data_IF_469526291792
#
_entry.id   IF_469526291792
#
_cell.length_a   1.000
_cell.length_b   1.000
_cell.length_c   1.000
_cell.angle_alpha   90.00
_cell.angle_beta   90.00
_cell.angle_gamma   90.00
#
_symmetry.space_group_name_H-M   'P 1'
#
loop_
_entity.id
_entity.type
_entity.pdbx_description
1 polymer ?
#
# COMPACT_ATOMS: atom_id res chain seq x y z
N UNK A 1 -25.45 29.65 35.51
CA UNK A 1 -27.29 29.57 34.76
C UNK A 1 -26.99 28.51 33.38
N UNK A 2 -26.07 27.93 33.00
CA UNK A 2 -25.97 27.16 31.84
C UNK A 2 -26.10 25.70 32.10
N UNK A 3 -25.38 25.49 33.45
CA UNK A 3 -25.87 24.26 34.15
C UNK A 3 -27.48 23.41 34.49
N UNK A 4 -28.50 24.27 34.55
CA UNK A 4 -29.73 24.39 34.60
C UNK A 4 -30.73 24.23 33.33
N UNK A 5 -30.28 24.97 32.67
CA UNK A 5 -30.99 25.12 31.27
C UNK A 5 -30.41 24.07 30.24
N UNK A 6 -29.38 23.22 30.79
CA UNK A 6 -28.82 21.53 30.10
C UNK A 6 -29.39 20.84 30.79
N UNK A 7 -29.69 20.66 32.13
CA UNK A 7 -30.24 20.06 32.98
C UNK A 7 -31.79 19.81 32.70
N UNK A 8 -32.53 20.78 32.40
CA UNK A 8 -33.95 20.68 32.11
C UNK A 8 -34.34 20.25 30.87
N UNK A 9 -33.23 21.05 29.84
CA UNK A 9 -32.80 19.95 28.08
C UNK A 9 -32.52 18.47 28.41
N UNK A 10 -31.90 17.92 29.04
CA UNK A 10 -31.73 16.52 29.33
C UNK A 10 -32.91 15.70 30.34
N UNK A 11 -33.29 16.37 30.72
CA UNK A 11 -34.45 15.74 31.40
C UNK A 11 -35.54 14.85 30.56
N UNK A 12 -36.08 15.67 29.65
CA UNK A 12 -36.91 14.25 29.03
C UNK A 12 -36.47 12.89 28.36
N UNK A 13 -34.92 13.33 27.95
CA UNK A 13 -33.91 12.16 27.78
C UNK A 13 -33.77 11.08 28.94
N UNK A 14 -33.85 11.66 29.61
CA UNK A 14 -33.47 10.63 31.28
C UNK A 14 -34.97 9.26 31.33
N UNK A 15 -36.16 10.27 31.46
CA UNK A 15 -37.11 10.02 31.35
C UNK A 15 -37.83 9.05 30.26
N UNK A 16 -37.22 9.42 28.88
CA UNK A 16 -37.38 8.42 27.81
C UNK A 16 -36.34 7.12 27.67
N UNK A 17 -35.34 7.20 28.42
CA UNK A 17 -34.49 6.42 28.39
C UNK A 17 -34.94 5.52 29.37
N UNK A 18 -35.35 5.97 31.05
CA UNK A 18 -36.25 5.06 32.18
C UNK A 18 -37.10 4.78 31.63
N UNK A 19 -38.54 4.88 30.50
CA UNK A 19 -39.22 4.36 30.28
C UNK A 19 -38.77 3.43 29.20
N UNK A 20 -37.87 3.08 28.03
CA UNK A 20 -37.30 2.40 27.41
C UNK A 20 -36.61 1.20 28.19
N UNK A 21 -36.02 1.32 29.31
CA UNK A 21 -35.46 0.71 30.46
C UNK A 21 -36.83 0.07 31.32
N UNK A 22 -37.72 0.28 31.32
CA UNK A 22 -39.15 -0.28 32.24
C UNK A 22 -39.63 -1.05 31.39
N UNK A 23 -39.91 -0.84 30.35
CA UNK A 23 -40.38 -2.03 29.26
C UNK A 23 -39.73 -3.36 29.89
N UNK A 24 -41.08 -4.31 30.20
CA UNK A 24 -41.02 -5.34 30.55
C UNK A 24 -39.98 -6.26 29.20
N UNK A 25 -39.08 -6.94 29.23
CA UNK A 25 -38.00 -7.74 28.33
C UNK A 25 -39.50 -8.50 26.92
N UNK A 26 -39.23 -7.93 25.82
CA UNK A 26 -40.07 -8.86 25.02
C UNK A 26 -40.48 -9.85 25.74
N UNK A 27 -41.46 -10.58 25.55
CA UNK A 27 -41.87 -12.30 25.57
C UNK A 27 -40.49 -13.01 24.73
N UNK A 28 -39.61 -13.95 25.17
CA UNK A 28 -39.31 -14.92 24.44
C UNK A 28 -39.84 -15.44 23.06
N UNK A 29 -39.02 -14.42 21.95
CA UNK A 29 -39.96 -15.57 20.73
C UNK A 29 -39.62 -16.87 20.78
N UNK A 30 -41.01 -17.62 20.80
CA UNK A 30 -41.35 -19.31 20.69
C UNK A 30 -40.66 -19.19 19.30
N UNK A 31 -39.38 -20.25 19.46
CA UNK A 31 -38.65 -20.88 18.72
C UNK A 31 -39.54 -21.66 17.87
N UNK A 32 -40.42 -21.87 17.05
CA UNK A 32 -41.10 -22.98 16.72
C UNK A 32 -40.16 -23.74 15.65
N UNK A 33 -40.05 -25.21 16.25
CA UNK A 33 -39.32 -26.02 15.59
C UNK A 33 -38.74 -26.30 14.62
N UNK A 34 -38.06 -26.34 13.56
CA UNK A 34 -37.50 -26.26 12.49
C UNK A 34 -38.17 -27.56 11.36
N UNK A 35 -38.55 -28.59 12.16
CA UNK A 35 -39.00 -29.70 12.03
C UNK A 35 -40.23 -30.49 12.79
N UNK A 36 -41.22 -31.22 12.34
CA UNK A 36 -42.24 -31.46 13.12
C UNK A 36 -41.31 -32.97 13.51
N UNK A 37 -42.21 -33.42 14.58
CA UNK A 37 -41.18 -34.87 14.96
C UNK A 37 -41.99 -35.89 14.31
N UNK A 38 -43.09 -35.81 13.46
CA UNK A 38 -42.98 -36.68 12.61
C UNK A 38 -42.51 -36.47 11.36
N UNK A 39 -41.92 -35.72 11.02
CA UNK A 39 -41.47 -35.52 9.66
C UNK A 39 -39.61 -35.90 9.83
N UNK A 40 -39.70 -35.94 11.77
CA UNK A 40 -37.69 -36.36 12.24
C UNK A 40 -37.92 -38.03 11.67
N UNK A 41 -39.19 -38.55 11.99
CA UNK A 41 -39.25 -39.85 12.03
C UNK A 41 -39.14 -40.36 10.79
N UNK A 42 -39.49 -39.87 9.95
CA UNK A 42 -39.54 -39.78 8.45
C UNK A 42 -38.49 -39.85 8.00
N UNK A 43 -37.60 -38.75 7.97
CA UNK A 43 -36.00 -38.59 7.47
C UNK A 43 -35.60 -39.65 7.92
N UNK A 44 -35.63 -40.18 9.30
CA UNK A 44 -34.77 -41.21 10.11
C UNK A 44 -34.72 -42.60 9.10
N UNK A 45 -36.46 -42.98 8.86
CA UNK A 45 -36.90 -44.28 8.39
C UNK A 45 -36.31 -43.99 7.00
N UNK A 46 -36.63 -43.05 6.46
CA UNK A 46 -35.61 -42.66 4.59
C UNK A 46 -33.72 -43.21 4.65
N UNK A 47 -33.48 -42.48 6.33
CA UNK A 47 -32.32 -42.90 6.12
C UNK A 47 -31.42 -44.12 6.16
N UNK A 48 -32.16 -44.99 7.10
CA UNK A 48 -32.59 -46.29 6.77
C UNK A 48 -32.60 -47.12 6.25
N UNK A 49 -33.65 -46.70 5.36
CA UNK A 49 -34.55 -47.45 4.14
C UNK A 49 -33.42 -47.53 2.76
N UNK A 50 -32.54 -45.94 2.83
CA UNK A 50 -31.93 -45.35 1.53
C UNK A 50 -31.05 -45.54 1.64
N UNK A 51 -30.17 -45.70 2.85
CA UNK A 51 -29.14 -45.50 3.30
C UNK A 51 -28.18 -44.71 3.02
N UNK A 52 -29.01 -43.54 2.08
CA UNK A 52 -28.21 -42.10 2.19
C UNK A 52 -28.82 -40.97 2.47
N UNK A 53 -27.41 -39.81 3.25
CA UNK A 53 -27.60 -39.07 3.90
C UNK A 53 -28.35 -37.54 2.98
N UNK A 54 -29.13 -37.31 3.37
CA UNK A 54 -29.48 -35.96 2.59
C UNK A 54 -29.42 -34.52 2.79
N UNK A 55 -29.02 -33.79 2.02
CA UNK A 55 -28.26 -32.45 2.45
C UNK A 55 -29.28 -31.73 3.44
N UNK A 56 -28.86 -31.07 4.29
CA UNK A 56 -29.58 -30.34 5.34
C UNK A 56 -28.87 -28.93 4.83
N UNK A 57 -29.79 -27.30 4.75
CA UNK A 57 -29.60 -26.28 4.47
C UNK A 57 -29.22 -25.96 5.89
N UNK A 58 -30.33 -26.29 7.19
CA UNK A 58 -30.21 -25.60 8.44
C UNK A 58 -29.86 -26.21 9.35
N UNK A 59 -28.45 -25.77 9.96
CA UNK A 59 -27.60 -26.32 11.03
C UNK A 59 -28.55 -26.89 12.15
N UNK A 60 -29.98 -26.30 12.56
CA UNK A 60 -31.02 -26.57 13.53
C UNK A 60 -32.18 -28.03 12.89
N UNK A 61 -32.16 -28.45 11.47
CA UNK A 61 -32.67 -29.40 11.02
C UNK A 61 -31.69 -30.40 11.10
N UNK A 62 -30.38 -30.59 10.66
CA UNK A 62 -29.81 -31.64 11.15
C UNK A 62 -29.87 -32.11 12.66
N UNK A 63 -29.17 -31.18 13.57
CA UNK A 63 -29.50 -31.16 15.15
C UNK A 63 -30.65 -31.91 15.19
N UNK A 64 -31.62 -31.65 14.90
CA UNK A 64 -33.05 -32.36 14.74
C UNK A 64 -32.89 -33.91 15.13
N UNK A 65 -32.56 -34.28 13.57
CA UNK A 65 -32.31 -35.53 12.88
C UNK A 65 -31.25 -36.41 13.45
N UNK A 66 -30.49 -35.51 14.03
CA UNK A 66 -29.07 -35.99 14.95
C UNK A 66 -29.89 -36.88 16.42
N UNK A 67 -30.50 -35.59 16.96
CA UNK A 67 -31.31 -35.82 18.22
C UNK A 67 -32.46 -36.92 18.01
N UNK A 68 -33.11 -37.14 16.64
CA UNK A 68 -33.87 -38.69 16.68
C UNK A 68 -32.74 -39.82 16.99
N UNK A 69 -32.26 -39.77 16.06
CA UNK A 69 -30.94 -40.93 15.56
C UNK A 69 -30.65 -41.44 17.26
N UNK A 70 -30.06 -40.67 17.57
CA UNK A 70 -29.86 -40.75 19.41
C UNK A 70 -30.67 -41.26 19.79
N UNK A 71 -32.50 -40.95 20.24
CA UNK A 71 -33.44 -41.46 20.56
C UNK A 71 -33.69 -42.93 19.97
N UNK A 72 -33.44 -43.07 18.82
CA UNK A 72 -33.62 -44.49 17.80
C UNK A 72 -32.72 -45.44 18.75
N UNK A 73 -31.36 -44.73 18.78
CA UNK A 73 -30.55 -45.54 19.40
C UNK A 73 -31.06 -45.88 20.68
N UNK A 74 -30.93 -44.85 21.51
CA UNK A 74 -31.61 -45.29 22.93
C UNK A 74 -32.68 -46.95 22.80
N UNK A 75 -34.04 -46.28 22.12
CA UNK A 75 -35.04 -47.10 22.28
C UNK A 75 -34.28 -48.57 22.12
N UNK A 76 -33.35 -48.96 20.58
CA UNK A 76 -33.18 -50.08 19.95
C UNK A 76 -32.25 -50.59 21.53
N UNK A 77 -31.66 -49.46 22.06
CA UNK A 77 -30.69 -50.43 23.29
C UNK A 77 -31.74 -51.47 24.35
N UNK A 78 -32.66 -50.61 24.50
CA UNK A 78 -34.04 -50.78 25.84
C UNK A 78 -34.39 -51.51 24.70
N UNK A 79 -34.82 -52.37 23.98
CA UNK A 79 -35.40 -53.63 22.99
C UNK A 79 -34.47 -54.46 22.97
N UNK A 80 -32.76 -54.56 22.97
CA UNK A 80 -31.73 -55.67 22.67
C UNK A 80 -31.48 -55.37 21.37
N UNK A 81 -31.92 -54.63 20.58
CA UNK A 81 -31.21 -54.36 18.82
C UNK A 81 -30.22 -54.18 18.81
N UNK A 82 -29.00 -54.51 19.14
CA UNK A 82 -27.68 -53.96 19.08
C UNK A 82 -27.34 -53.17 17.90
N UNK A 83 -27.75 -54.47 16.41
CA UNK A 83 -27.27 -54.04 15.40
C UNK A 83 -27.89 -52.33 14.54
N UNK A 84 -29.52 -52.24 15.36
CA UNK A 84 -30.01 -51.33 14.85
C UNK A 84 -29.48 -49.87 15.53
N UNK A 85 -28.89 -50.20 16.68
CA UNK A 85 -28.69 -49.30 17.73
C UNK A 85 -27.02 -48.52 17.50
N UNK A 86 -26.49 -49.69 16.21
CA UNK A 86 -25.18 -49.11 15.61
C UNK A 86 -25.37 -48.96 14.73
N UNK A 87 -25.97 -49.31 13.41
CA UNK A 87 -26.57 -48.16 12.38
C UNK A 87 -26.76 -47.02 12.80
N UNK A 88 -27.52 -46.91 13.64
CA UNK A 88 -28.31 -45.27 14.36
C UNK A 88 -26.81 -44.46 14.68
N UNK A 89 -26.25 -45.21 15.63
CA UNK A 89 -24.88 -44.39 16.06
C UNK A 89 -24.21 -44.11 14.98
N UNK A 90 -23.74 -45.07 13.85
CA UNK A 90 -23.19 -44.79 12.81
C UNK A 90 -23.53 -43.76 11.41
N UNK A 91 -25.08 -43.35 11.76
CA UNK A 91 -25.35 -42.66 10.40
C UNK A 91 -25.23 -41.07 11.30
N UNK A 92 -25.67 -41.35 12.93
CA UNK A 92 -25.49 -39.91 13.56
C UNK A 92 -24.00 -39.56 13.57
N UNK A 93 -23.02 -40.31 13.52
CA UNK A 93 -21.74 -39.49 13.37
C UNK A 93 -21.62 -39.55 12.13
N UNK A 94 -21.86 -39.60 10.60
CA UNK A 94 -21.54 -39.38 9.40
C UNK A 94 -22.50 -38.10 9.35
N UNK A 95 -23.59 -37.62 9.51
CA UNK A 95 -24.42 -36.25 9.89
C UNK A 95 -23.51 -35.58 10.43
N UNK A 96 -23.56 -35.94 11.76
CA UNK A 96 -22.58 -34.70 11.99
C UNK A 96 -21.40 -34.40 11.56
N UNK A 97 -20.34 -35.28 11.10
CA UNK A 97 -18.79 -34.96 10.06
C UNK A 97 -19.45 -34.42 9.02
N UNK A 98 -20.35 -34.38 8.12
CA UNK A 98 -20.53 -34.14 7.45
C UNK A 98 -21.30 -32.67 7.17
N UNK A 99 -22.31 -32.02 8.45
CA UNK A 99 -22.49 -30.77 8.92
C UNK A 99 -21.74 -29.66 9.06
N UNK A 100 -20.22 -30.48 10.00
CA UNK A 100 -19.33 -30.19 10.17
C UNK A 100 -18.25 -29.66 9.07
N UNK A 101 -17.68 -30.78 7.93
CA UNK A 101 -17.75 -30.52 6.94
C UNK A 101 -18.21 -29.39 5.95
N UNK A 102 -19.89 -28.90 5.99
CA UNK A 102 -20.25 -28.60 5.43
C UNK A 102 -19.97 -27.04 5.57
N UNK A 103 -19.99 -26.26 7.48
CA UNK A 103 -19.49 -25.18 7.89
C UNK A 103 -17.98 -25.08 7.96
N UNK A 104 -17.03 -25.94 7.71
CA UNK A 104 -15.82 -25.50 7.40
C UNK A 104 -15.67 -25.05 5.86
N UNK A 105 -16.71 -25.74 4.75
CA UNK A 105 -16.47 -25.61 3.50
C UNK A 105 -17.32 -23.80 3.12
N UNK A 106 -18.04 -22.91 4.13
CA UNK A 106 -18.79 -22.09 4.29
C UNK A 106 -17.48 -21.09 4.55
N UNK A 107 -17.09 -21.47 5.74
CA UNK A 107 -16.16 -20.50 6.61
C UNK A 107 -14.85 -20.47 5.31
N UNK A 108 -14.63 -21.45 4.74
CA UNK A 108 -13.18 -21.29 3.66
C UNK A 108 -13.58 -20.26 2.48
N UNK A 109 -15.06 -20.88 2.12
CA UNK A 109 -15.41 -19.46 0.79
C UNK A 109 -15.63 -18.29 1.35
N UNK A 110 -16.23 -17.87 2.44
CA UNK A 110 -16.04 -16.50 2.91
C UNK A 110 -14.97 -15.95 2.98
N UNK A 111 -14.21 -16.71 3.43
CA UNK A 111 -13.01 -16.45 3.91
C UNK A 111 -12.02 -15.98 2.25
N UNK A 112 -12.29 -17.14 1.51
CA UNK A 112 -11.60 -17.17 -0.31
C UNK A 112 -12.13 -15.79 -0.46
N UNK A 113 -13.47 -15.30 -0.66
CA UNK A 113 -13.86 -13.81 -0.89
C UNK A 113 -14.03 -12.63 -0.46
N UNK A 114 -13.45 -12.81 0.94
CA UNK A 114 -12.72 -11.64 1.64
C UNK A 114 -11.55 -11.09 1.41
N UNK A 115 -10.83 -12.10 0.71
CA UNK A 115 -9.26 -12.43 0.90
C UNK A 115 -9.03 -11.77 -1.24
N UNK A 116 -10.17 -11.87 -1.73
CA UNK A 116 -10.02 -11.80 -3.30
C UNK A 116 -10.74 -10.41 -3.31
N UNK A 117 -11.42 -9.83 -2.20
CA UNK A 117 -12.19 -8.42 -2.41
C UNK A 117 -10.71 -7.52 -2.21
N UNK A 118 -10.26 -7.74 -0.90
CA UNK A 118 -8.79 -7.30 -0.85
C UNK A 118 -7.70 -7.05 -1.71
N UNK A 119 -7.53 -8.39 -2.09
CA UNK A 119 -6.81 -8.42 -3.55
C UNK A 119 -7.01 -7.50 -4.72
N UNK A 120 -8.38 -7.23 -5.27
CA UNK A 120 -8.71 -6.03 -5.80
C UNK A 120 -8.79 -5.00 -5.30
N UNK A 121 -8.82 -4.44 -4.45
CA UNK A 121 -8.85 -2.97 -3.65
C UNK A 121 -7.06 -2.78 -3.88
N UNK A 122 -6.21 -3.60 -2.93
CA UNK A 122 -4.61 -3.91 -3.03
C UNK A 122 -3.91 -3.59 -4.76
N UNK A 123 -4.44 -4.48 -6.02
CA UNK A 123 -4.78 -3.98 -6.91
C UNK A 123 -4.97 -1.91 -7.84
N UNK A 124 -6.16 -1.58 -7.39
CA UNK A 124 -6.83 -0.24 -7.62
C UNK A 124 -5.57 0.56 -6.99
N UNK A 125 -5.69 0.43 -5.67
CA UNK A 125 -4.24 0.66 -5.01
C UNK A 125 -3.50 1.21 -5.46
N UNK A 126 -2.90 0.08 -6.01
CA UNK A 126 -1.07 -0.02 -6.48
C UNK A 126 -1.15 0.99 -7.91
N UNK A 127 -2.53 0.93 -8.51
CA UNK A 127 -2.88 1.78 -10.35
C UNK A 127 -2.80 3.24 -9.03
N UNK A 128 -3.50 3.61 -8.38
CA UNK A 128 -3.56 4.98 -7.84
C UNK A 128 -2.39 5.52 -6.95
N UNK A 129 -1.32 4.71 -7.23
CA UNK A 129 0.12 5.21 -6.53
C UNK A 129 0.53 5.41 -7.82
N UNK A 130 0.63 4.32 -8.57
CA UNK A 130 1.66 4.98 -9.54
C UNK A 130 0.80 5.96 -10.81
N UNK A 131 -0.02 6.66 -10.65
CA UNK A 131 -0.41 7.59 -11.24
C UNK A 131 -0.16 8.77 -10.79
N UNK A 132 -0.25 8.92 -9.07
CA UNK A 132 0.17 9.65 -8.03
C UNK A 132 1.42 9.84 -8.47
N UNK A 133 2.34 9.12 -8.98
CA UNK A 133 3.96 9.42 -8.78
C UNK A 133 4.06 9.77 -10.20
N UNK A 134 3.43 9.60 -11.09
CA UNK A 134 3.85 10.00 -12.97
C UNK A 134 3.02 11.81 -12.63
N UNK A 135 2.01 11.81 -12.04
CA UNK A 135 1.49 13.20 -12.04
C UNK A 135 2.67 13.82 -11.22
N UNK A 136 3.06 13.34 -10.07
CA UNK A 136 4.30 13.89 -9.04
C UNK A 136 4.96 14.39 -9.84
N UNK A 137 6.13 13.32 -10.91
CA UNK A 137 6.56 13.40 -11.91
C UNK A 137 6.65 13.96 -13.19
N UNK A 138 5.61 14.45 -13.38
CA UNK A 138 5.57 15.55 -14.69
C UNK A 138 5.31 16.86 -13.95
N UNK A 139 4.49 17.46 -12.82
CA UNK A 139 5.14 18.00 -12.17
C UNK A 139 6.45 18.77 -12.02
N UNK A 140 7.12 17.88 -11.46
CA UNK A 140 8.50 18.07 -11.18
C UNK A 140 8.99 18.73 -12.18
N UNK A 141 8.96 18.00 -13.29
CA UNK A 141 9.61 18.08 -14.53
C UNK A 141 9.04 19.27 -14.95
N UNK A 142 8.03 19.85 -15.04
CA UNK A 142 7.22 21.74 -15.10
C UNK A 142 7.65 22.44 -14.43
N UNK A 143 8.26 22.27 -13.27
CA UNK A 143 8.75 23.19 -12.29
C UNK A 143 10.23 23.00 -12.76
N UNK A 144 11.25 22.29 -12.91
CA UNK A 144 12.06 22.30 -13.32
C UNK A 144 12.54 23.28 -14.37
N UNK A 145 11.91 22.58 -15.97
CA UNK A 145 11.58 23.48 -17.32
C UNK A 145 11.30 24.80 -16.43
N UNK A 146 10.36 25.68 -16.18
CA UNK A 146 10.32 27.26 -15.97
C UNK A 146 11.29 27.89 -14.99
N UNK A 147 11.87 26.69 -13.85
CA UNK A 147 13.03 27.53 -13.30
C UNK A 147 14.59 27.97 -13.90
N UNK A 148 14.59 26.51 -15.03
CA UNK A 148 15.73 26.71 -16.27
C UNK A 148 15.08 27.59 -17.07
N UNK A 149 13.87 27.96 -17.54
CA UNK A 149 13.89 29.24 -18.42
C UNK A 149 13.77 30.45 -17.59
N UNK A 150 13.51 31.11 -16.17
CA UNK A 150 14.14 31.84 -15.64
C UNK A 150 15.24 32.11 -15.37
N UNK A 151 15.83 30.95 -15.08
CA UNK A 151 17.20 31.25 -15.38
C UNK A 151 18.17 31.71 -16.74
N UNK A 152 17.52 31.10 -17.60
CA UNK A 152 18.22 31.42 -19.00
C UNK A 152 17.50 33.23 -19.37
N UNK A 153 16.28 33.45 -19.10
CA UNK A 153 15.98 34.75 -19.05
C UNK A 153 16.59 35.61 -18.25
N UNK A 154 17.05 35.41 -16.59
CA UNK A 154 17.94 36.66 -15.66
C UNK A 154 19.10 36.23 -16.62
N UNK A 155 19.89 35.31 -16.83
CA UNK A 155 21.30 35.66 -17.35
C UNK A 155 21.35 35.65 -18.75
N UNK A 156 20.46 36.14 -19.89
CA UNK A 156 20.40 36.54 -20.84
C UNK A 156 20.31 38.35 -20.94
N UNK A 157 19.20 38.88 -19.90
CA UNK A 157 19.21 40.16 -19.44
C UNK A 157 20.29 40.31 -18.85
N UNK A 158 20.92 39.37 -17.75
CA UNK A 158 21.97 40.08 -17.31
C UNK A 158 22.93 40.20 -18.50
N UNK A 159 23.71 39.62 -19.38
CA UNK A 159 24.22 39.89 -20.57
C UNK A 159 24.19 40.99 -21.38
N UNK A 160 22.18 41.25 -21.92
CA UNK A 160 22.31 42.46 -22.40
C UNK A 160 22.52 43.62 -21.78
N UNK A 161 22.34 43.50 -20.46
CA UNK A 161 22.76 44.82 -19.72
C UNK A 161 23.89 45.12 -19.51
N UNK A 162 25.28 44.22 -19.76
CA UNK A 162 26.78 44.77 -19.76
C UNK A 162 27.08 44.62 -21.04
N UNK A 163 26.31 43.87 -22.10
CA UNK A 163 26.60 44.87 -23.34
C UNK A 163 26.00 46.13 -23.91
N UNK A 164 24.90 46.71 -22.94
CA UNK A 164 24.21 47.68 -22.93
C UNK A 164 25.62 48.87 -22.26
N UNK A 165 25.89 48.45 -21.10
CA UNK A 165 27.19 49.32 -20.50
C UNK A 165 28.27 49.69 -21.13
N UNK A 166 28.67 48.19 -22.10
CA UNK A 166 29.98 48.40 -23.28
C UNK A 166 29.80 49.52 -24.19
N UNK A 167 28.50 49.96 -24.62
CA UNK A 167 27.98 51.10 -25.42
C UNK A 167 27.81 52.43 -25.05
N UNK A 168 28.05 52.43 -23.50
CA UNK A 168 28.09 53.73 -23.07
C UNK A 168 29.72 54.25 -23.29
N UNK A 169 29.22 55.87 -22.55
CA UNK A 169 30.79 56.23 -22.83
C UNK A 169 31.72 55.64 -21.45
N UNK A 170 32.85 55.58 -21.78
CA UNK A 170 33.84 55.49 -20.12
C UNK A 170 33.20 56.33 -18.98
N UNK A 171 33.30 55.68 -17.76
CA UNK A 171 32.89 56.52 -16.72
C UNK A 171 34.17 57.63 -16.40
N UNK A 172 33.97 58.44 -15.43
CA UNK A 172 35.25 59.06 -15.18
C UNK A 172 36.42 58.27 -14.57
N UNK A 173 35.79 57.43 -13.73
CA UNK A 173 37.38 56.74 -13.00
C UNK A 173 38.32 56.20 -14.28
N UNK A 174 38.12 55.91 -15.18
CA UNK A 174 38.69 55.60 -16.56
C UNK A 174 39.07 56.68 -16.69
N UNK A 175 38.26 57.49 -17.38
CA UNK A 175 38.69 58.79 -17.74
C UNK A 175 40.14 59.50 -17.15
N UNK A 176 41.54 59.10 -16.59
CA UNK A 176 42.12 59.99 -16.37
C UNK A 176 43.56 60.16 -17.16
N UNK A 177 43.34 61.61 -17.92
CA UNK A 177 44.44 62.13 -18.65
C UNK A 177 45.51 62.11 -18.15
N UNK A 178 46.78 62.11 -18.90
CA UNK A 178 47.63 61.85 -18.88
C UNK A 178 48.60 63.54 -17.99
N UNK A 179 49.30 63.57 -17.17
CA UNK A 179 50.20 64.81 -16.94
C UNK A 179 50.15 65.66 -17.82
N UNK A 180 50.90 65.00 -18.62
CA UNK A 180 51.58 65.65 -20.01
C UNK A 180 50.29 66.36 -20.54
N UNK A 181 49.32 65.99 -21.19
CA UNK A 181 47.67 66.33 -21.54
C UNK A 181 47.81 67.71 -21.07
N UNK A 182 47.35 67.74 -19.32
CA UNK A 182 47.28 68.53 -18.59
C UNK A 182 48.37 69.90 -18.69
N UNK A 183 48.95 69.38 -18.61
CA UNK A 183 50.37 70.64 -18.58
C UNK A 183 50.00 71.55 -19.95
N UNK A 184 49.50 70.46 -20.73
CA UNK A 184 49.75 71.28 -22.65
C UNK A 184 48.20 72.32 -22.38
N UNK A 185 47.13 71.62 -22.10
CA UNK A 185 45.83 72.27 -21.53
C UNK A 185 46.12 73.51 -20.79
N UNK A 186 46.47 73.41 -19.39
CA UNK A 186 47.56 75.01 -18.85
C UNK A 186 48.28 75.36 -19.61
N UNK A 187 49.45 75.71 -20.55
CA UNK A 187 49.78 76.19 -21.13
C UNK A 187 49.08 76.84 -22.25
N UNK A 188 48.49 76.14 -23.09
CA UNK A 188 47.16 76.22 -23.46
C UNK A 188 46.24 77.88 -23.26
N UNK A 189 46.14 77.31 -22.01
CA UNK A 189 45.36 78.54 -21.51
C UNK A 189 45.85 79.61 -20.82
N UNK A 190 47.30 79.71 -20.50
CA UNK A 190 48.22 81.00 -20.22
C UNK A 190 48.67 81.65 -21.19
N UNK A 191 49.14 80.57 -22.41
CA UNK A 191 49.00 81.64 -23.71
C UNK A 191 48.22 82.57 -24.35
N UNK A 192 46.47 81.89 -24.44
CA UNK A 192 45.65 82.61 -24.28
C UNK A 192 45.41 84.04 -23.28
N UNK A 193 45.31 83.68 -22.24
CA UNK A 193 45.76 84.88 -21.14
C UNK A 193 46.76 86.02 -21.78
N UNK A 194 47.82 85.39 -22.11
CA UNK A 194 49.01 86.14 -22.48
C UNK A 194 48.60 86.97 -23.78
N UNK A 195 47.46 86.81 -24.40
CA UNK A 195 46.89 87.19 -25.92
C UNK A 195 48.26 86.78 -27.26
N UNK A 196 49.04 85.51 -26.93
CA UNK A 196 49.33 85.16 -27.86
C UNK A 196 49.08 83.67 -28.91
N UNK A 197 48.14 84.35 -29.62
CA UNK A 197 46.98 83.32 -30.08
C UNK A 197 47.57 82.08 -30.88
N UNK A 198 48.77 82.83 -31.86
CA UNK A 198 49.17 81.38 -32.78
C UNK A 198 49.58 80.41 -32.46
N UNK A 199 50.76 80.77 -31.15
CA UNK A 199 51.43 79.58 -29.74
C UNK A 199 50.17 78.86 -29.58
N UNK A 200 49.71 79.73 -28.87
CA UNK A 200 47.98 78.55 -28.49
C UNK A 200 47.53 77.93 -29.37
N UNK A 201 47.24 78.24 -30.61
CA UNK A 201 46.20 77.47 -31.85
C UNK A 201 47.37 76.12 -32.26
N UNK A 202 48.84 76.03 -32.34
CA UNK A 202 49.76 75.03 -31.82
C UNK A 202 49.77 74.24 -30.56
N UNK A 203 49.55 74.95 -29.78
CA UNK A 203 49.53 74.25 -28.12
C UNK A 203 48.12 73.53 -28.44
N UNK A 204 47.13 73.82 -28.93
CA UNK A 204 45.61 73.20 -29.25
C UNK A 204 45.69 72.06 -29.75
N UNK A 205 46.38 72.12 -31.23
CA UNK A 205 46.22 71.13 -31.57
C UNK A 205 47.32 70.10 -31.54
N UNK A 206 48.30 70.22 -30.27
CA UNK A 206 49.13 69.35 -30.30
C UNK A 206 48.55 68.06 -28.33
N UNK A 207 47.49 68.99 -28.07
CA UNK A 207 46.43 68.79 -26.83
C UNK A 207 45.48 67.91 -27.36
N UNK A 208 44.96 68.59 -28.87
CA UNK A 208 43.82 67.97 -29.08
C UNK A 208 44.25 66.33 -29.90
N UNK A 209 45.40 66.37 -30.27
CA UNK A 209 45.89 64.94 -30.81
C UNK A 209 45.82 63.80 -30.17
N UNK A 210 47.12 64.30 -28.70
CA UNK A 210 47.10 63.86 -27.76
C UNK A 210 45.52 63.12 -26.80
N UNK A 211 44.52 64.58 -26.55
CA UNK A 211 43.89 63.99 -26.05
C UNK A 211 42.73 62.85 -26.69
N UNK A 212 42.79 62.90 -28.28
CA UNK A 212 42.32 61.70 -29.03
C UNK A 212 42.92 60.72 -28.91
N UNK A 213 43.94 60.21 -28.39
CA UNK A 213 44.71 59.17 -28.33
C UNK A 213 44.69 58.77 -27.04
N UNK A 214 44.23 59.40 -25.89
CA UNK A 214 44.49 58.95 -24.28
C UNK A 214 42.98 58.63 -24.27
N UNK A 215 42.35 58.93 -25.24
CA UNK A 215 40.46 58.86 -25.50
C UNK A 215 39.96 57.60 -25.67
N UNK A 216 40.96 57.07 -26.71
CA UNK A 216 40.85 56.17 -27.88
C UNK A 216 41.88 54.44 -26.53
N UNK A 217 42.11 55.32 -25.80
CA UNK A 217 43.01 54.21 -24.94
C UNK A 217 42.27 53.68 -23.60
N UNK A 218 41.66 55.15 -23.52
CA UNK A 218 40.62 54.65 -21.90
C UNK A 218 39.20 53.74 -22.74
N UNK A 219 38.63 53.84 -23.64
CA UNK A 219 37.95 53.28 -24.75
C UNK A 219 37.84 51.84 -24.51
N UNK A 220 39.50 51.84 -24.89
CA UNK A 220 39.86 50.17 -24.93
C UNK A 220 39.61 49.35 -23.90
N UNK A 221 40.25 50.45 -22.77
CA UNK A 221 40.52 49.87 -21.33
C UNK A 221 39.02 49.55 -21.03
N UNK A 222 38.10 50.77 -20.97
CA UNK A 222 36.69 50.26 -20.80
C UNK A 222 35.97 48.85 -21.35
N UNK A 223 36.32 49.04 -22.22
CA UNK A 223 35.85 47.76 -23.40
C UNK A 223 36.35 46.33 -22.60
N UNK A 224 37.75 46.26 -22.63
CA UNK A 224 38.65 45.23 -21.83
C UNK A 224 37.87 44.96 -20.20
N UNK A 225 37.62 45.72 -19.70
CA UNK A 225 37.04 45.87 -18.33
C UNK A 225 35.32 44.93 -18.58
N UNK A 226 34.74 45.59 -19.36
CA UNK A 226 33.13 45.09 -19.23
C UNK A 226 33.25 43.59 -20.02
N UNK A 227 34.52 43.18 -21.35
CA UNK A 227 34.50 42.32 -21.49
C UNK A 227 34.88 41.26 -20.40
N UNK A 228 35.94 41.36 -19.88
CA UNK A 228 36.41 40.54 -18.53
C UNK A 228 35.11 40.36 -17.54
N UNK A 229 33.99 40.82 -17.16
CA UNK A 229 32.97 41.09 -16.29
C UNK A 229 31.92 40.01 -17.34
N UNK A 230 31.60 40.38 -18.64
CA UNK A 230 30.94 39.54 -19.14
C UNK A 230 31.52 37.82 -19.21
N UNK A 231 32.50 37.58 -19.46
CA UNK A 231 33.12 36.77 -19.45
C UNK A 231 32.98 36.10 -17.92
N UNK A 232 33.18 36.52 -16.73
CA UNK A 232 33.15 36.23 -15.56
C UNK A 232 31.80 36.04 -15.23
N UNK A 233 30.73 36.77 -15.72
CA UNK A 233 29.05 36.49 -15.69
C UNK A 233 28.97 34.88 -16.43
N UNK A 234 29.30 35.03 -17.37
CA UNK A 234 29.34 33.76 -18.08
C UNK A 234 29.59 32.33 -17.55
N UNK A 235 31.16 32.61 -16.75
CA UNK A 235 31.60 31.78 -16.08
C UNK A 235 30.62 31.14 -14.96
N UNK A 236 30.07 32.17 -13.91
CA UNK A 236 29.49 32.32 -12.95
C UNK A 236 27.90 31.28 -13.29
N UNK A 237 27.33 31.96 -14.53
CA UNK A 237 26.20 31.25 -14.84
C UNK A 237 26.43 29.76 -15.55
N UNK A 238 27.41 29.53 -16.40
CA UNK A 238 27.90 28.18 -16.15
C UNK A 238 27.60 27.00 -15.03
N UNK A 239 28.22 27.61 -13.70
CA UNK A 239 28.90 26.85 -12.55
C UNK A 239 27.28 27.01 -11.72
N UNK A 240 26.37 27.66 -12.08
CA UNK A 240 24.91 27.95 -11.59
C UNK A 240 24.06 26.92 -12.46
N UNK A 241 23.52 26.81 -13.52
CA UNK A 241 23.27 25.64 -14.43
C UNK A 241 23.85 24.55 -14.18
N UNK A 242 25.28 23.89 -13.79
CA UNK A 242 25.60 22.97 -13.65
C UNK A 242 24.93 23.15 -11.72
N UNK A 243 25.58 23.48 -11.13
CA UNK A 243 24.64 23.18 -10.06
C UNK A 243 23.33 23.09 -10.14
N UNK A 244 22.04 23.31 -10.45
CA UNK A 244 21.38 23.50 -10.71
C UNK A 244 20.55 22.02 -11.54
N UNK A 245 21.47 21.51 -12.29
CA UNK A 245 21.52 20.41 -13.42
C UNK A 245 21.35 19.37 -12.43
N UNK A 246 22.45 19.80 -11.60
CA UNK A 246 22.93 18.31 -10.50
C UNK A 246 21.66 18.29 -9.58
N UNK A 247 21.32 19.31 -9.23
CA UNK A 247 20.20 19.26 -7.97
C UNK A 247 19.08 18.27 -8.33
N UNK A 248 18.54 18.83 -9.47
CA UNK A 248 17.26 18.09 -10.00
C UNK A 248 17.32 16.91 -10.50
N UNK A 249 18.84 16.36 -11.18
CA UNK A 249 18.78 15.27 -11.29
C UNK A 249 18.77 14.51 -9.75
N UNK A 250 19.77 14.76 -9.04
CA UNK A 250 19.90 13.89 -7.57
C UNK A 250 17.97 13.93 -6.84
N UNK A 251 17.40 15.11 -6.81
CA UNK A 251 15.72 15.08 -7.16
C UNK A 251 14.66 14.43 -7.56
N UNK A 252 15.22 13.88 -9.01
CA UNK A 252 14.53 13.15 -9.66
C UNK A 252 14.78 11.96 -9.33
N UNK A 253 15.93 11.91 -9.09
CA UNK A 253 16.70 10.42 -8.63
C UNK A 253 15.97 9.98 -7.38
N UNK A 254 15.68 10.64 -6.47
CA UNK A 254 15.11 10.46 -5.24
C UNK A 254 13.94 10.47 -5.26
N UNK A 255 13.00 10.95 -5.92
CA UNK A 255 11.51 11.05 -6.20
C UNK A 255 11.56 9.36 -7.28
N UNK A 256 12.10 8.93 -7.72
CA UNK A 256 12.47 7.40 -8.51
C UNK A 256 12.30 6.63 -7.67
N UNK A 257 13.57 6.29 -6.53
CA UNK A 257 13.55 5.56 -5.86
C UNK A 257 12.79 5.54 -4.70
N UNK A 258 11.83 6.63 -4.07
CA UNK A 258 10.88 6.81 -3.44
C UNK A 258 9.47 5.97 -4.13
N UNK A 259 9.12 6.59 -5.30
CA UNK A 259 8.58 5.61 -6.20
C UNK A 259 8.58 4.11 -6.53
N UNK A 260 9.38 3.47 -6.63
CA UNK A 260 9.90 2.75 -6.82
C UNK A 260 10.11 1.82 -5.22
N UNK A 261 10.55 1.95 -4.12
CA UNK A 261 10.53 1.13 -2.94
C UNK A 261 8.62 0.95 -2.35
N UNK A 262 7.54 2.30 -2.75
CA UNK A 262 6.37 2.25 -2.90
C UNK A 262 5.18 0.97 -3.51
N UNK A 263 6.09 1.62 -4.71
CA UNK A 263 5.34 0.29 -5.40
C UNK A 263 5.94 -1.41 -5.37
N UNK A 264 6.94 -1.26 -5.46
CA UNK A 264 7.61 -2.31 -4.51
C UNK A 264 7.06 -3.34 -3.63
N UNK A 265 6.84 -2.46 -2.16
CA UNK A 265 6.18 -2.85 -1.01
C UNK A 265 4.81 -3.24 -1.74
N UNK A 266 3.83 -2.41 -2.65
CA UNK A 266 2.62 -2.72 -2.58
C UNK A 266 2.38 -3.84 -3.68
N UNK A 267 3.28 -4.45 -4.31
CA UNK A 267 3.91 -5.53 -5.07
C UNK A 267 3.51 -7.12 -4.30
N UNK A 268 4.89 -6.72 -3.80
CA UNK A 268 5.03 -7.37 -2.52
C UNK A 268 3.60 -8.00 -1.64
N UNK A 269 2.96 -6.93 -1.41
CA UNK A 269 1.35 -7.03 -0.71
C UNK A 269 0.91 -7.83 -1.80
N UNK A 270 0.06 -7.66 -3.00
CA UNK A 270 -0.77 -8.16 -3.72
C UNK A 270 0.26 -10.00 -3.74
N UNK A 271 1.57 -9.77 -3.99
CA UNK A 271 1.54 -11.41 -4.27
C UNK A 271 1.64 -12.19 -3.19
N UNK A 272 1.64 -11.60 -1.58
CA UNK A 272 1.44 -12.30 0.01
C UNK A 272 -0.35 -12.20 -0.34
N UNK A 273 -1.31 -11.38 -0.75
CA UNK A 273 -2.77 -11.87 -1.10
C UNK A 273 -3.01 -13.13 -1.88
N UNK A 274 -1.90 -13.24 -2.85
CA UNK A 274 -2.32 -14.20 -4.10
C UNK A 274 -1.74 -15.19 -3.58
N UNK A 275 -1.03 -15.77 -2.82
CA UNK A 275 -1.06 -16.84 -2.49
C UNK A 275 -1.58 -17.36 -1.38
N UNK A 276 -1.98 -15.92 -0.51
CA UNK A 276 -2.84 -16.38 0.97
C UNK A 276 -4.39 -16.49 -0.16
N UNK A 277 -4.57 -16.07 -0.90
CA UNK A 277 -5.92 -16.71 -1.76
C UNK A 277 -6.05 -17.81 -2.18
N UNK A 278 -5.08 -18.72 -3.12
CA UNK A 278 -4.37 -19.62 -3.39
C UNK A 278 -4.66 -21.03 -2.55
N UNK A 279 -3.68 -20.54 -0.96
CA UNK A 279 -3.96 -21.01 0.11
C UNK A 279 -5.29 -21.49 0.48
N UNK A 280 -5.93 -20.34 0.27
CA UNK A 280 -7.62 -20.16 1.14
C UNK A 280 -8.76 -20.99 0.05
N UNK A 281 -8.32 -20.97 -1.58
CA UNK A 281 -8.96 -22.05 -2.39
C UNK A 281 -8.52 -23.40 -2.72
N UNK A 282 -7.64 -23.56 -2.01
CA UNK A 282 -7.25 -25.21 -1.73
C UNK A 282 -7.73 -25.91 -0.79
N UNK A 283 -7.93 -25.14 0.17
CA UNK A 283 -8.84 -25.53 1.63
C UNK A 283 -10.35 -25.48 1.13
N UNK A 284 -10.86 -24.77 0.40
CA UNK A 284 -11.87 -25.09 -0.28
C UNK A 284 -11.92 -26.08 -0.86
N UNK A 285 -10.92 -26.51 -1.69
CA UNK A 285 -11.19 -28.16 -2.47
C UNK A 285 -11.02 -28.63 -1.61
N UNK A 286 -10.36 -29.02 -1.23
CA UNK A 286 -9.60 -30.03 0.22
C UNK A 286 -11.86 -30.38 1.24
N UNK A 287 -11.95 -29.41 1.49
CA UNK A 287 -12.92 -29.47 2.58
C UNK A 287 -14.50 -29.69 1.23
N UNK A 288 -14.47 -29.52 0.38
CA UNK A 288 -15.41 -29.93 -1.34
C UNK A 288 -15.31 -31.56 -1.13
N UNK A 289 -13.90 -32.14 -1.30
CA UNK A 289 -13.50 -33.17 -1.49
C UNK A 289 -13.61 -33.80 -0.26
N UNK A 290 -13.72 -33.48 0.81
CA UNK A 290 -13.77 -34.56 2.13
C UNK A 290 -14.91 -34.50 2.09
N UNK A 291 -16.26 -33.69 2.01
CA UNK A 291 -17.74 -34.00 2.01
C UNK A 291 -18.13 -34.85 0.69
N UNK A 292 -17.21 -34.71 -0.30
CA UNK A 292 -18.27 -35.84 -1.20
C UNK A 292 -17.40 -37.57 -0.74
N UNK A 293 -15.89 -37.39 -0.49
CA UNK A 293 -16.09 -38.51 0.05
C UNK A 293 -16.78 -39.25 1.41
N UNK A 294 -17.36 -38.82 2.03
CA UNK A 294 -17.97 -38.90 3.16
C UNK A 294 -19.31 -39.45 2.75
N UNK A 295 -20.09 -38.85 1.81
CA UNK A 295 -21.23 -39.56 1.36
C UNK A 295 -20.70 -40.51 0.06
N UNK A 296 -19.36 -40.74 -0.17
CA UNK A 296 -19.19 -42.08 -0.96
C UNK A 296 -18.72 -43.67 -0.29
N UNK A 297 -18.03 -43.21 1.31
CA UNK A 297 -17.76 -43.96 1.55
C UNK A 297 -19.22 -45.08 2.34
N UNK A 298 -20.38 -44.19 2.09
CA UNK A 298 -21.71 -45.13 1.92
C UNK A 298 -21.87 -46.34 0.94
N UNK A 299 -21.08 -46.76 -0.12
CA UNK A 299 -20.92 -47.79 -0.95
C UNK A 299 -19.78 -48.97 -0.72
N UNK A 300 -18.70 -48.22 0.01
CA UNK A 300 -18.00 -49.52 -0.33
C UNK A 300 -17.86 -50.69 1.54
N UNK A 301 -18.65 -50.52 2.64
CA UNK A 301 -19.13 -51.19 3.52
C UNK A 301 -19.97 -52.28 3.51
N UNK A 302 -20.25 -52.42 1.63
CA UNK A 302 -20.80 -53.99 1.48
C UNK A 302 -20.06 -54.79 1.23
N UNK A 303 -19.08 -54.86 1.40
CA UNK A 303 -17.82 -56.11 0.96
C UNK A 303 -17.14 -56.85 2.47
N UNK A 304 -16.68 -56.23 3.23
CA UNK A 304 -15.82 -56.88 4.56
C UNK A 304 -16.30 -56.33 5.92
N UNK A 305 -17.20 -56.75 6.43
CA UNK A 305 -17.22 -56.65 7.66
C UNK A 305 -18.07 -58.14 8.39
N UNK A 306 -17.06 -59.08 8.03
CA UNK A 306 -17.61 -60.53 9.19
C UNK A 306 -17.03 -60.25 10.31
N UNK A 307 -17.73 -60.27 11.46
CA UNK A 307 -17.17 -60.19 13.20
C UNK A 307 -16.56 -61.29 13.47
N UNK A 308 -15.26 -61.35 13.23
CA UNK A 308 -14.06 -62.57 13.61
C UNK A 308 -14.41 -62.10 15.26
N UNK A 309 -15.56 -63.11 15.78
CA UNK A 309 -15.73 -63.11 17.38
C UNK A 309 -14.43 -63.93 17.32
N UNK A 310 -13.58 -63.33 18.53
CA UNK A 310 -12.48 -64.82 18.73
C UNK A 310 -10.92 -63.39 18.87
N UNK A 311 -10.86 -63.20 20.03
CA UNK A 311 -9.47 -62.73 20.94
C UNK A 311 -10.14 -61.83 21.85
N UNK A 312 -10.06 -62.04 23.44
CA UNK A 312 -9.95 -61.08 24.26
C UNK A 312 -8.37 -60.55 24.28
N UNK A 313 -8.64 -58.73 24.06
CA UNK A 313 -7.42 -58.03 24.59
C UNK A 313 -8.28 -56.73 24.86
N UNK A 314 -9.49 -56.73 25.72
CA UNK A 314 -10.58 -55.29 26.09
C UNK A 314 -9.57 -53.94 26.21
N UNK A 315 -8.32 -53.88 26.15
CA UNK A 315 -7.68 -52.45 25.85
C UNK A 315 -7.34 -51.90 25.33
N UNK A 316 -6.98 -52.34 23.80
CA UNK A 316 -6.32 -51.60 23.10
C UNK A 316 -7.12 -51.16 22.20
N UNK A 317 -8.52 -51.42 21.70
CA UNK A 317 -8.81 -50.60 20.61
C UNK A 317 -9.73 -49.68 20.83
N UNK A 318 -10.09 -49.36 22.23
CA UNK A 318 -10.97 -47.75 22.27
C UNK A 318 -9.64 -46.91 22.61
N UNK A 319 -8.43 -47.56 22.99
CA UNK A 319 -7.12 -46.87 23.48
C UNK A 319 -6.56 -46.43 21.86
N UNK A 320 -6.79 -47.43 20.81
CA UNK A 320 -6.17 -46.79 19.36
C UNK A 320 -7.00 -46.37 18.58
N UNK A 321 -8.20 -46.03 18.91
CA UNK A 321 -9.26 -44.78 18.17
C UNK A 321 -9.72 -44.03 19.01
N UNK A 322 -9.33 -43.97 20.31
CA UNK A 322 -9.35 -42.20 20.86
C UNK A 322 -7.74 -41.53 20.60
N UNK A 323 -6.48 -42.63 20.00
CA UNK A 323 -5.44 -41.81 19.66
C UNK A 323 -5.43 -41.64 18.16
N UNK A 324 -5.86 -42.34 17.23
CA UNK A 324 -6.26 -42.20 15.86
C UNK A 324 -7.16 -40.49 16.04
N UNK A 325 -8.30 -40.37 16.70
CA UNK A 325 -8.92 -39.55 16.24
C UNK A 325 -8.05 -38.32 17.76
N UNK A 326 -7.64 -38.33 18.15
CA UNK A 326 -6.39 -37.72 18.80
C UNK A 326 -5.07 -37.02 18.30
N UNK A 327 -5.02 -37.94 17.25
CA UNK A 327 -3.77 -37.54 16.22
C UNK A 327 -4.33 -36.59 15.05
N UNK A 328 -5.76 -37.09 14.39
CA UNK A 328 -6.31 -36.16 13.89
C UNK A 328 -6.82 -35.07 13.84
N UNK A 329 -7.39 -34.89 15.24
CA UNK A 329 -7.56 -33.31 15.92
C UNK A 329 -6.17 -32.72 16.11
N UNK A 330 -4.95 -33.74 16.26
CA UNK A 330 -4.06 -32.67 16.58
C UNK A 330 -3.11 -32.17 14.70
N UNK A 331 -3.46 -33.01 13.91
CA UNK A 331 -3.06 -32.66 12.47
C UNK A 331 -4.14 -31.68 11.98
N UNK A 332 -5.20 -31.86 12.23
CA UNK A 332 -6.07 -30.77 12.01
C UNK A 332 -5.52 -29.23 12.77
N UNK A 333 -5.63 -29.56 14.21
CA UNK A 333 -4.84 -28.21 14.89
C UNK A 333 -4.25 -27.85 14.17
N UNK A 334 -2.83 -28.43 14.07
CA UNK A 334 -1.39 -28.40 13.44
C UNK A 334 -1.75 -27.58 11.98
N UNK A 335 -2.51 -28.20 10.92
CA UNK A 335 -2.80 -27.60 9.44
C UNK A 335 -3.61 -26.81 9.75
N UNK A 336 -4.36 -26.57 10.68
CA UNK A 336 -5.46 -25.06 10.34
C UNK A 336 -5.27 -24.00 11.56
N UNK A 337 -4.64 -24.26 12.82
CA UNK A 337 -4.85 -23.60 13.53
C UNK A 337 -3.48 -22.97 14.14
N UNK A 338 -2.12 -23.83 14.15
CA UNK A 338 -0.86 -23.64 14.26
C UNK A 338 -0.21 -23.07 12.60
N UNK A 339 -0.16 -21.55 12.99
CA UNK A 339 0.54 -20.99 11.77
C UNK A 339 2.10 -21.28 11.64
N UNK A 340 2.55 -21.94 10.77
CA UNK A 340 3.91 -22.62 10.36
C UNK A 340 5.01 -21.77 10.90
N UNK A 341 5.74 -21.71 11.64
CA UNK A 341 6.92 -20.75 11.86
C UNK A 341 8.02 -20.25 11.06
N UNK A 342 7.74 -19.17 10.78
CA UNK A 342 8.28 -18.59 9.44
C UNK A 342 9.39 -19.33 9.50
N UNK A 343 10.15 -19.67 8.46
CA UNK A 343 11.79 -20.32 8.39
C UNK A 343 12.00 -18.84 8.05
N UNK A 344 12.29 -18.70 9.31
CA UNK A 344 13.85 -17.14 9.27
C UNK A 344 14.69 -17.65 8.47
N UNK A 345 14.85 -17.23 7.34
CA UNK A 345 15.83 -17.56 6.32
C UNK A 345 17.37 -17.00 6.92
N UNK A 346 17.80 -18.24 7.90
CA UNK A 346 19.27 -18.16 8.21
C UNK A 346 20.58 -18.07 7.20
N UNK A 347 20.28 -17.07 6.25
CA UNK A 347 21.02 -16.97 5.44
C UNK A 347 22.85 -17.32 5.60
N UNK A 348 23.06 -17.99 5.08
CA UNK A 348 25.03 -18.01 5.27
C UNK A 348 25.65 -17.01 5.44
N UNK A 349 26.37 -16.36 6.25
CA UNK A 349 27.49 -15.97 6.14
C UNK A 349 28.48 -16.20 5.58
N UNK A 350 28.47 -15.82 4.06
CA UNK A 350 29.96 -15.99 3.06
C UNK A 350 30.98 -15.61 3.78
N UNK A 351 31.97 -17.02 4.10
CA UNK A 351 33.29 -16.30 4.41
C UNK A 351 33.78 -15.50 3.30
N UNK A 352 34.08 -14.58 3.35
CA UNK A 352 35.61 -13.81 2.02
C UNK A 352 36.52 -13.66 3.25
N UNK A 353 37.63 -14.32 2.16
CA UNK A 353 38.87 -14.14 2.48
C UNK A 353 39.49 -13.08 1.79
#
# INVERSE_FOLDING_TARGET
MRFFIEYIQKQPRVEEIAHILSKPPPPPVIKIPALSEEQVKSEIEEIFKTKKIKYYDNQEKLELVVAGLRKTRAEAIERSEYLLAEEADHYAKILISHGQLGSVELMQTAKAAEIKQKLEEARDDLKSKQKKWEELYMKMKETAETEFNELYQKHSSEIKNLENLRKQNPPPSIKKYSNLLLQFRRRQEAMLQGRQYEEAEKMKEVADSMQKEEDEVHLIKWNELINRKIENAKNNQTKQLKVRKAFWRNARQELVNQANKEIEQATKAIEHLEKSYETAQNAVKIASNLKEETKNVQRELKTKYQPKYGQIHATSRMEMKARMDFRQRQILNQRIYTRLPKSTGCSPRGNRK
#
